data_IF_298535675616
#
_entry.id   IF_298535675616
#
_cell.length_a   1.000
_cell.length_b   1.000
_cell.length_c   1.000
_cell.angle_alpha   90.00
_cell.angle_beta   90.00
_cell.angle_gamma   90.00
#
_symmetry.space_group_name_H-M   'P 1'
#
loop_
_entity.id
_entity.type
_entity.pdbx_description
1 polymer ?
#
# COMPACT_ATOMS: atom_id res chain seq x y z
N UNK A 1 -58.20 -38.79 21.26
CA UNK A 1 -58.11 -37.43 22.05
C UNK A 1 -56.20 -37.59 22.44
N UNK A 2 -55.98 -36.65 22.01
CA UNK A 2 -54.57 -36.08 22.02
C UNK A 2 -54.14 -34.61 22.47
N UNK A 3 -54.31 -34.35 23.53
CA UNK A 3 -53.97 -33.18 23.80
C UNK A 3 -53.11 -33.10 23.68
N UNK A 4 -52.74 -31.61 23.02
CA UNK A 4 -51.27 -30.82 22.68
C UNK A 4 -51.44 -29.55 23.79
N UNK A 5 -50.33 -29.22 24.83
CA UNK A 5 -50.50 -27.83 24.91
C UNK A 5 -49.94 -26.59 24.45
N UNK A 6 -50.73 -26.10 25.34
CA UNK A 6 -50.77 -24.44 24.65
C UNK A 6 -49.16 -23.77 24.62
N UNK A 7 -48.92 -23.16 23.21
CA UNK A 7 -47.76 -22.50 23.27
C UNK A 7 -48.02 -20.73 23.81
N UNK A 8 -47.34 -21.06 25.20
CA UNK A 8 -47.48 -18.96 25.89
C UNK A 8 -46.50 -18.61 25.16
N UNK A 9 -46.31 -17.51 24.33
CA UNK A 9 -45.74 -16.62 24.10
C UNK A 9 -44.59 -15.83 24.66
N UNK A 10 -43.61 -16.17 24.32
CA UNK A 10 -42.45 -15.10 24.78
C UNK A 10 -42.10 -13.71 24.30
N UNK A 11 -42.82 -13.28 24.92
CA UNK A 11 -42.34 -11.45 24.91
C UNK A 11 -40.90 -11.38 24.96
N UNK A 12 -40.21 -10.61 23.52
CA UNK A 12 -39.08 -10.59 24.08
C UNK A 12 -39.18 -8.94 24.40
N UNK A 13 -38.48 -8.91 25.52
CA UNK A 13 -38.09 -7.68 26.67
C UNK A 13 -37.01 -6.80 26.02
N UNK A 14 -37.41 -5.17 24.90
CA UNK A 14 -36.56 -5.05 24.34
C UNK A 14 -35.34 -4.32 25.22
N UNK A 15 -34.22 -4.92 25.44
CA UNK A 15 -33.36 -4.22 26.20
C UNK A 15 -32.66 -3.01 25.66
N UNK A 16 -32.53 -2.34 26.39
CA UNK A 16 -31.90 -0.89 25.71
C UNK A 16 -30.79 -0.77 25.38
N UNK A 17 -30.53 -0.25 23.98
CA UNK A 17 -29.09 -0.11 23.17
C UNK A 17 -28.08 0.38 24.16
N UNK A 18 -27.06 -0.08 25.13
CA UNK A 18 -25.83 0.56 25.58
C UNK A 18 -25.54 1.19 24.48
N UNK A 19 -25.18 2.55 24.32
CA UNK A 19 -24.57 2.94 24.10
C UNK A 19 -23.50 3.38 24.89
N UNK A 20 -22.28 2.09 24.19
CA UNK A 20 -20.73 2.22 24.36
C UNK A 20 -20.00 2.96 23.56
N UNK A 21 -20.35 4.22 23.61
CA UNK A 21 -19.18 5.04 23.33
C UNK A 21 -17.97 5.10 24.14
N UNK A 22 -17.20 4.02 23.16
CA UNK A 22 -15.58 3.89 23.38
C UNK A 22 -14.81 5.03 23.40
N UNK A 23 -14.45 5.23 24.28
CA UNK A 23 -13.54 6.66 24.62
C UNK A 23 -11.77 6.17 24.40
N UNK A 24 -11.83 6.41 23.57
CA UNK A 24 -9.91 6.21 23.27
C UNK A 24 -9.45 6.20 24.49
N UNK A 25 -8.81 4.62 24.91
CA UNK A 25 -7.93 4.82 25.90
C UNK A 25 -6.67 5.49 25.84
N UNK A 26 -6.38 6.54 26.17
CA UNK A 26 -5.08 7.34 26.44
C UNK A 26 -4.04 6.30 27.20
N UNK A 27 -3.16 5.91 26.19
CA UNK A 27 -1.68 5.28 26.28
C UNK A 27 -0.96 5.93 25.62
N UNK A 28 -0.39 6.84 26.58
CA UNK A 28 1.71 6.92 26.36
C UNK A 28 1.73 7.10 24.89
N UNK A 29 2.53 8.69 24.71
CA UNK A 29 3.19 8.56 24.24
C UNK A 29 3.03 10.16 22.97
N UNK A 30 2.69 10.63 23.28
CA UNK A 30 2.40 12.05 22.48
C UNK A 30 3.00 12.66 21.21
N UNK A 31 3.73 11.28 20.27
CA UNK A 31 3.65 11.98 18.90
C UNK A 31 2.85 12.90 18.22
N UNK A 32 2.23 13.71 18.22
CA UNK A 32 1.00 14.67 17.85
C UNK A 32 2.25 14.65 16.23
N UNK A 33 1.72 13.98 15.40
CA UNK A 33 1.61 13.96 13.90
C UNK A 33 0.46 15.09 13.49
N UNK A 34 0.30 15.41 12.52
CA UNK A 34 -0.69 16.72 11.62
C UNK A 34 -1.72 15.33 11.70
N UNK A 35 -3.11 15.89 12.03
CA UNK A 35 -4.10 15.04 11.83
C UNK A 35 -3.85 14.67 10.55
N UNK A 36 -4.05 13.65 9.73
CA UNK A 36 -4.07 12.87 9.02
C UNK A 36 -5.43 13.61 7.63
N UNK A 37 -4.88 13.52 6.58
CA UNK A 37 -5.70 14.38 5.70
C UNK A 37 -6.86 13.46 5.26
N UNK A 38 -8.34 13.71 5.28
CA UNK A 38 -9.47 12.88 4.64
C UNK A 38 -9.67 13.49 3.13
N UNK A 39 -9.11 12.12 2.13
CA UNK A 39 -8.63 12.23 1.04
C UNK A 39 -10.38 11.85 0.57
N UNK A 40 -11.09 10.77 0.79
CA UNK A 40 -11.59 10.29 0.22
C UNK A 40 -13.28 9.39 1.32
N UNK A 41 -14.56 9.43 1.00
CA UNK A 41 -15.26 8.73 1.28
C UNK A 41 -15.62 7.66 0.33
N UNK A 42 -15.61 6.20 0.66
CA UNK A 42 -15.68 4.92 -0.08
C UNK A 42 -16.77 4.64 0.40
N UNK A 43 -18.02 4.37 -0.18
CA UNK A 43 -19.19 3.73 0.28
C UNK A 43 -19.26 2.42 -0.44
N UNK A 44 -20.16 1.43 0.45
CA UNK A 44 -20.42 0.16 -0.60
C UNK A 44 -18.83 -1.05 0.05
N UNK A 45 -18.95 -2.05 -0.53
CA UNK A 45 -18.00 -3.10 0.05
C UNK A 45 -16.85 -2.87 -0.97
N UNK A 46 -17.30 -2.51 -2.36
CA UNK A 46 -15.92 -2.29 -3.04
C UNK A 46 -15.75 -1.20 -3.53
N UNK A 47 -16.41 0.24 -2.91
CA UNK A 47 -16.37 1.43 -3.00
C UNK A 47 -17.00 2.31 -4.55
N UNK A 48 -17.40 1.56 -5.25
CA UNK A 48 -18.54 1.67 -6.34
C UNK A 48 -19.28 2.68 -6.03
N UNK A 49 -19.33 4.00 -6.27
CA UNK A 49 -20.25 4.98 -6.10
C UNK A 49 -21.16 5.25 -6.92
N UNK A 50 -22.77 5.07 -6.53
CA UNK A 50 -24.01 5.11 -7.63
C UNK A 50 -24.12 4.08 -8.19
N UNK A 51 -23.12 2.43 -7.83
CA UNK A 51 -24.21 1.55 -8.39
C UNK A 51 -25.07 0.93 -7.74
N UNK A 52 -25.53 0.04 -8.70
CA UNK A 52 -26.81 -0.44 -7.32
C UNK A 52 -26.14 -1.84 -6.45
N UNK A 53 -25.69 -1.22 -5.53
CA UNK A 53 -24.63 -2.30 -4.40
C UNK A 53 -25.64 -3.23 -3.67
N UNK A 54 -25.64 -4.04 -4.34
CA UNK A 54 -27.18 -5.56 -3.75
C UNK A 54 -25.85 -6.49 -3.22
N UNK A 55 -25.40 -5.92 -2.47
CA UNK A 55 -24.34 -6.82 -1.42
C UNK A 55 -25.09 -6.93 0.08
N UNK A 56 -25.68 -5.50 0.61
CA UNK A 56 -26.46 -5.51 1.53
C UNK A 56 -25.57 -4.44 2.24
N UNK A 57 -23.99 -4.02 1.89
CA UNK A 57 -23.12 -3.46 2.48
C UNK A 57 -23.12 -1.58 2.00
N UNK A 58 -24.02 -1.42 1.25
CA UNK A 58 -24.38 0.05 0.58
C UNK A 58 -24.13 0.99 1.09
N UNK A 59 -24.72 0.64 2.63
CA UNK A 59 -24.35 1.70 3.38
C UNK A 59 -22.72 1.95 4.48
N UNK A 60 -22.04 0.82 4.03
CA UNK A 60 -20.79 1.31 4.59
C UNK A 60 -20.00 2.42 4.14
N UNK A 61 -19.40 2.94 4.85
CA UNK A 61 -18.71 4.30 4.71
C UNK A 61 -17.43 3.82 5.19
N UNK A 62 -16.37 3.95 4.32
CA UNK A 62 -14.78 3.96 4.60
C UNK A 62 -14.45 5.21 4.36
N UNK A 63 -13.75 5.74 5.25
CA UNK A 63 -12.89 7.09 5.02
C UNK A 63 -11.50 6.52 4.79
N UNK A 64 -11.34 7.15 3.35
CA UNK A 64 -9.61 6.61 3.95
C UNK A 64 -8.63 7.91 3.77
N UNK A 65 -7.59 7.99 4.79
CA UNK A 65 -7.21 8.93 4.79
C UNK A 65 -5.78 8.52 4.13
N UNK A 66 -5.24 10.11 3.68
CA UNK A 66 -3.99 10.06 3.12
C UNK A 66 -3.26 11.09 4.41
N UNK A 67 -1.76 10.38 4.68
CA UNK A 67 -0.83 11.18 5.50
C UNK A 67 -0.60 11.62 5.03
N UNK A 68 -0.59 13.22 5.52
CA UNK A 68 0.15 14.88 4.71
C UNK A 68 2.15 14.62 5.44
N UNK A 69 2.90 15.56 4.61
CA UNK A 69 4.27 15.71 5.05
C UNK A 69 4.14 16.16 6.77
N UNK A 70 4.65 15.46 7.80
CA UNK A 70 5.18 16.52 8.89
C UNK A 70 6.35 16.93 9.09
N UNK A 71 6.06 17.79 9.96
CA UNK A 71 7.43 18.77 10.11
C UNK A 71 8.16 18.11 11.43
N UNK A 72 9.50 18.44 11.84
CA UNK A 72 10.07 18.27 12.98
C UNK A 72 9.52 18.61 14.26
N UNK A 73 9.50 18.47 15.70
CA UNK A 73 10.03 17.01 15.72
C UNK A 73 9.11 16.24 15.40
N UNK A 74 9.92 15.07 15.00
CA UNK A 74 9.10 13.43 14.40
C UNK A 74 9.08 12.67 15.60
N UNK A 75 9.75 13.11 16.61
CA UNK A 75 9.57 12.14 18.26
C UNK A 75 10.41 11.16 18.30
N UNK A 76 11.09 10.85 19.63
CA UNK A 76 12.00 10.20 19.95
C UNK A 76 13.22 9.68 18.91
N UNK A 77 13.12 8.10 18.82
CA UNK A 77 14.39 8.01 17.96
C UNK A 77 13.96 8.10 16.11
N UNK A 78 12.58 8.73 15.56
CA UNK A 78 12.54 9.24 14.49
C UNK A 78 13.05 10.32 14.17
N UNK A 79 13.55 11.45 15.04
CA UNK A 79 14.37 12.61 15.19
C UNK A 79 16.06 12.26 14.73
N UNK A 80 16.19 11.08 15.63
CA UNK A 80 17.80 10.93 15.49
C UNK A 80 18.05 10.27 14.35
N UNK A 81 17.14 9.60 13.31
CA UNK A 81 17.29 8.82 12.18
C UNK A 81 16.84 9.95 10.66
N UNK A 82 16.40 10.80 11.48
CA UNK A 82 16.47 11.77 9.81
C UNK A 82 17.55 12.74 10.72
N UNK A 83 17.75 13.44 11.58
CA UNK A 83 18.83 14.23 11.93
C UNK A 83 20.16 13.28 11.00
N UNK A 84 20.42 12.13 11.49
CA UNK A 84 21.67 11.19 10.78
C UNK A 84 21.90 10.95 9.35
N UNK A 85 20.44 11.10 8.77
CA UNK A 85 20.30 10.99 7.17
C UNK A 85 20.33 12.55 6.90
N UNK A 86 19.94 13.48 7.63
CA UNK A 86 20.51 14.51 6.70
C UNK A 86 22.03 15.49 7.04
N UNK A 87 22.46 14.94 7.96
CA UNK A 87 24.22 15.10 8.12
C UNK A 87 24.60 14.48 6.55
N UNK A 88 24.57 12.63 6.67
CA UNK A 88 25.27 12.24 5.36
C UNK A 88 24.52 11.80 4.36
N UNK A 89 23.02 12.37 3.89
CA UNK A 89 22.75 12.59 2.56
C UNK A 89 23.10 13.90 2.06
N UNK A 90 22.63 14.04 0.59
CA UNK A 90 23.07 15.34 0.00
C UNK A 90 21.76 16.01 0.10
N UNK A 91 21.96 17.83 0.01
CA UNK A 91 21.01 18.03 0.03
C UNK A 91 19.57 17.89 -1.11
N UNK A 92 18.41 17.88 -0.63
CA UNK A 92 17.58 17.38 -1.50
C UNK A 92 17.70 15.89 -1.60
N UNK A 93 18.19 15.49 -1.06
CA UNK A 93 17.58 13.58 -1.36
C UNK A 93 16.17 12.90 -0.83
N UNK A 94 16.04 13.72 0.39
CA UNK A 94 14.55 13.61 1.16
C UNK A 94 13.81 14.34 0.54
N UNK A 95 12.66 14.70 -0.10
CA UNK A 95 11.96 15.74 0.04
C UNK A 95 10.81 15.55 0.71
N UNK A 96 10.29 14.55 1.23
CA UNK A 96 9.19 14.91 2.59
C UNK A 96 9.43 13.96 3.50
N UNK A 97 8.97 14.00 4.70
CA UNK A 97 8.84 12.88 5.63
C UNK A 97 7.68 12.48 6.04
N UNK A 98 6.98 11.40 6.10
CA UNK A 98 5.77 11.71 6.96
C UNK A 98 5.66 10.45 8.03
N UNK A 99 4.88 10.71 9.40
CA UNK A 99 4.82 10.01 10.60
C UNK A 99 3.30 9.89 10.45
N UNK A 100 3.12 8.82 10.31
CA UNK A 100 1.97 8.27 10.33
C UNK A 100 1.71 6.43 11.09
N UNK A 101 0.92 6.66 11.86
CA UNK A 101 0.89 5.38 12.87
C UNK A 101 1.18 4.25 13.49
N UNK A 102 3.12 5.48 13.78
CA UNK A 102 3.74 4.64 14.51
C UNK A 102 5.07 4.43 13.54
N UNK A 103 4.86 4.78 12.15
CA UNK A 103 6.02 4.67 10.92
C UNK A 103 6.37 5.75 10.74
N UNK A 104 7.04 5.80 10.36
CA UNK A 104 8.30 7.13 9.37
C UNK A 104 8.51 6.62 8.07
N UNK A 105 8.06 7.39 7.25
CA UNK A 105 8.56 7.07 5.60
C UNK A 105 9.60 8.81 4.78
N UNK A 106 10.19 8.17 4.52
CA UNK A 106 11.04 9.26 3.87
C UNK A 106 10.92 9.24 2.29
N UNK A 107 10.17 10.35 1.67
CA UNK A 107 10.34 10.19 -0.09
C UNK A 107 11.47 10.35 -0.28
N UNK A 108 11.81 9.66 -1.02
CA UNK A 108 13.43 9.87 -2.06
C UNK A 108 12.85 10.63 -2.98
N UNK A 109 14.16 11.51 -3.40
CA UNK A 109 14.69 11.94 -5.45
C UNK A 109 15.11 10.67 -5.32
N UNK A 110 14.36 10.11 -6.58
CA UNK A 110 14.95 8.56 -7.20
C UNK A 110 16.06 8.67 -7.69
N UNK A 111 16.69 9.82 -8.20
CA UNK A 111 18.16 9.97 -8.77
C UNK A 111 19.15 9.44 -7.70
N UNK A 112 19.14 9.64 -6.45
CA UNK A 112 19.37 9.62 -5.28
C UNK A 112 19.34 8.35 -4.41
N UNK A 113 18.30 7.36 -4.51
CA UNK A 113 18.16 6.14 -3.95
C UNK A 113 19.11 5.28 -3.65
N UNK A 114 20.22 5.09 -5.04
CA UNK A 114 21.26 3.74 -4.83
C UNK A 114 22.79 4.89 -3.51
N UNK A 115 22.77 6.13 -3.39
CA UNK A 115 23.07 6.89 -2.60
C UNK A 115 22.33 6.58 -1.46
N UNK A 116 21.50 6.82 -0.87
CA UNK A 116 20.56 6.45 0.20
C UNK A 116 20.65 5.62 1.08
N UNK A 117 20.68 4.53 0.38
CA UNK A 117 20.64 2.90 0.51
C UNK A 117 21.77 2.64 0.77
N UNK A 118 22.92 3.20 0.89
CA UNK A 118 24.45 2.85 1.23
C UNK A 118 24.93 3.27 2.07
N UNK A 119 23.96 4.90 2.20
CA UNK A 119 24.45 5.51 3.45
C UNK A 119 23.13 4.79 4.41
N UNK A 120 22.18 4.44 4.30
CA UNK A 120 21.17 3.88 5.25
C UNK A 120 22.14 2.75 6.15
N UNK A 121 22.86 2.01 4.67
CA UNK A 121 23.14 0.27 5.47
C UNK A 121 24.57 1.17 6.28
N UNK A 122 25.29 1.90 5.41
CA UNK A 122 27.17 1.70 5.67
C UNK A 122 27.02 2.50 7.16
N UNK A 123 26.00 3.69 7.45
CA UNK A 123 26.33 4.34 8.71
C UNK A 123 25.98 3.97 10.03
N UNK A 124 27.04 4.02 10.65
CA UNK A 124 26.81 3.17 11.97
C UNK A 124 25.59 3.34 12.93
N UNK A 125 25.29 4.77 12.91
CA UNK A 125 24.35 4.97 13.87
C UNK A 125 23.10 4.86 13.09
N UNK A 126 22.65 4.41 12.04
CA UNK A 126 21.28 4.15 11.03
C UNK A 126 21.44 2.56 10.91
N UNK A 127 22.40 1.88 10.17
CA UNK A 127 22.28 0.32 9.95
C UNK A 127 21.62 -0.39 9.96
N UNK A 128 20.25 0.11 8.77
CA UNK A 128 19.06 -0.29 8.41
C UNK A 128 19.83 -1.54 7.31
N UNK A 129 20.30 -2.49 7.43
CA UNK A 129 21.32 -3.57 6.64
C UNK A 129 19.96 -4.74 6.03
N UNK A 130 19.05 -5.10 6.31
CA UNK A 130 18.49 -5.70 5.92
C UNK A 130 16.59 -4.97 4.88
N UNK A 131 17.09 -5.36 3.56
CA UNK A 131 15.44 -4.77 2.89
C UNK A 131 14.47 -6.34 3.17
N UNK A 132 13.05 -5.61 3.89
CA UNK A 132 12.47 -6.39 4.08
C UNK A 132 11.68 -6.90 2.37
N UNK A 133 11.29 -5.79 2.28
CA UNK A 133 10.75 -5.70 0.73
C UNK A 133 10.78 -4.69 0.06
N UNK A 134 9.96 -5.02 -1.50
CA UNK A 134 9.71 -3.80 -2.50
C UNK A 134 8.82 -3.92 -2.99
N UNK A 135 8.07 -3.10 -2.84
CA UNK A 135 6.17 -2.99 -3.45
C UNK A 135 5.98 -1.92 -4.53
N UNK A 136 5.59 -1.80 -5.34
CA UNK A 136 5.06 -1.01 -6.10
C UNK A 136 3.33 -0.46 -5.90
N UNK A 137 3.36 0.79 -6.33
CA UNK A 137 1.37 1.34 -5.95
C UNK A 137 1.37 1.98 -7.20
N UNK A 138 0.34 2.01 -7.80
CA UNK A 138 0.02 2.84 -8.93
C UNK A 138 -1.14 3.78 -8.43
N UNK A 139 -1.01 5.17 -8.45
CA UNK A 139 -1.89 6.41 -8.35
C UNK A 139 -2.49 7.25 -9.41
N UNK A 140 -3.10 6.74 -10.16
CA UNK A 140 -3.42 7.74 -11.55
C UNK A 140 -3.53 8.61 -11.69
N UNK A 141 -4.02 9.10 -10.08
CA UNK A 141 -4.34 10.87 -10.11
C UNK A 141 -3.59 11.51 -9.20
N UNK A 142 -2.40 11.04 -8.86
CA UNK A 142 -0.81 11.81 -9.04
C UNK A 142 -0.41 12.27 -10.21
N UNK A 143 -0.58 13.19 -10.84
CA UNK A 143 0.02 13.17 -12.27
C UNK A 143 1.71 13.97 -12.00
N UNK A 144 2.42 13.20 -12.69
CA UNK A 144 3.74 13.15 -12.51
C UNK A 144 4.88 11.79 -11.22
N UNK A 145 3.76 11.56 -10.76
CA UNK A 145 4.20 10.33 -9.72
C UNK A 145 3.19 9.19 -9.41
N UNK A 146 2.63 9.18 -10.79
CA UNK A 146 1.70 7.89 -10.77
C UNK A 146 2.03 6.80 -10.06
N UNK A 147 3.27 6.39 -10.03
CA UNK A 147 4.39 5.27 -9.84
C UNK A 147 5.46 5.59 -8.54
N UNK A 148 4.67 4.73 -7.44
CA UNK A 148 5.42 4.60 -6.50
C UNK A 148 6.13 3.39 -6.12
N UNK A 149 7.50 3.76 -5.98
CA UNK A 149 8.21 2.25 -5.20
C UNK A 149 8.36 2.32 -3.95
N UNK A 150 8.21 0.96 -2.66
CA UNK A 150 8.10 1.40 -1.46
C UNK A 150 9.00 0.06 -0.75
N UNK A 151 10.10 0.87 -0.32
CA UNK A 151 10.99 0.27 -0.03
C UNK A 151 11.08 -0.15 1.53
N UNK A 152 10.91 -1.34 2.34
CA UNK A 152 10.63 -1.30 3.83
C UNK A 152 12.54 -1.81 4.40
N UNK A 153 12.81 -1.00 5.38
CA UNK A 153 14.18 -1.27 5.64
C UNK A 153 14.18 -1.75 7.08
N UNK A 154 14.81 -2.09 7.49
CA UNK A 154 15.32 -3.01 9.10
C UNK A 154 16.25 -2.93 9.24
N UNK A 155 16.80 -2.30 10.59
CA UNK A 155 18.45 -2.12 11.49
C UNK A 155 17.67 -3.56 12.05
N UNK A 156 18.34 -4.54 12.02
CA UNK A 156 18.36 -5.59 12.85
C UNK A 156 19.21 -5.08 13.82
N UNK A 157 20.50 -4.36 14.41
CA UNK A 157 21.20 -3.68 15.18
C UNK A 157 20.90 -3.12 16.16
N UNK A 158 19.63 -1.89 15.61
CA UNK A 158 18.88 -1.47 16.44
C UNK A 158 17.48 -1.41 16.57
N UNK A 159 17.00 -2.44 16.08
CA UNK A 159 15.83 -2.76 16.07
C UNK A 159 14.69 -1.80 15.85
N UNK A 160 14.86 -0.99 14.39
CA UNK A 160 14.00 0.09 14.11
C UNK A 160 13.86 -0.62 12.45
N UNK A 161 12.94 -0.20 11.75
CA UNK A 161 11.63 -0.05 10.67
C UNK A 161 11.72 1.41 10.32
N UNK A 162 12.28 1.69 8.85
CA UNK A 162 11.84 2.67 8.50
C UNK A 162 11.06 2.30 7.29
N UNK A 163 10.53 3.26 6.56
CA UNK A 163 10.13 3.21 4.82
C UNK A 163 10.65 4.15 4.04
N UNK A 164 11.56 3.87 2.61
CA UNK A 164 11.30 4.71 1.56
C UNK A 164 10.63 4.63 0.74
N UNK A 165 9.88 5.70 0.03
CA UNK A 165 8.95 6.01 -0.54
C UNK A 165 9.88 6.71 -2.19
N UNK A 166 9.88 6.17 -3.28
CA UNK A 166 9.81 7.04 -4.78
C UNK A 166 8.99 6.45 -5.53
N UNK A 167 8.90 7.97 -6.73
CA UNK A 167 7.97 8.04 -7.20
C UNK A 167 8.86 8.47 -8.61
N UNK A 168 7.74 7.59 -9.37
CA UNK A 168 8.20 8.22 -10.88
C UNK A 168 6.79 8.70 -11.54
N UNK A 169 7.34 8.81 -12.59
CA UNK A 169 5.43 9.27 -13.61
C UNK A 169 5.79 8.26 -14.85
N UNK A 170 4.32 7.33 -15.27
CA UNK A 170 3.93 6.54 -16.10
C UNK A 170 4.82 6.44 -17.16
N UNK A 171 5.21 7.78 -17.62
CA UNK A 171 5.83 7.84 -19.38
C UNK A 171 6.90 7.78 -18.89
N UNK A 172 7.65 8.06 -17.80
CA UNK A 172 9.01 7.52 -17.91
C UNK A 172 9.39 6.36 -16.49
N UNK A 173 8.78 5.62 -16.11
CA UNK A 173 8.74 4.64 -15.24
C UNK A 173 9.90 3.93 -14.38
N UNK A 174 11.77 4.61 -14.69
CA UNK A 174 12.43 4.26 -13.70
C UNK A 174 13.16 4.66 -13.18
N UNK A 175 13.49 3.84 -12.61
CA UNK A 175 14.06 3.70 -11.16
C UNK A 175 15.52 3.30 -10.40
N UNK A 176 16.38 3.43 -9.73
CA UNK A 176 17.70 2.59 -9.94
C UNK A 176 17.15 1.55 -9.14
N UNK A 177 17.85 0.55 -9.65
CA UNK A 177 18.18 -0.92 -8.45
C UNK A 177 18.86 -0.45 -7.50
N UNK A 178 18.11 -1.16 -6.62
CA UNK A 178 19.14 -1.31 -4.94
C UNK A 178 19.76 -2.98 -4.90
N UNK A 179 19.80 -3.69 -6.03
CA UNK A 179 20.11 -4.99 -5.46
C UNK A 179 21.91 -4.90 -4.98
N UNK A 180 22.39 -3.95 -5.78
CA UNK A 180 23.64 -4.08 -5.85
C UNK A 180 24.27 -3.23 -3.51
N UNK A 181 22.79 -3.10 -3.06
CA UNK A 181 23.08 -2.82 -2.04
C UNK A 181 22.44 -3.89 -1.38
N UNK A 182 21.10 -4.53 -1.74
CA UNK A 182 20.46 -4.93 -0.65
C UNK A 182 20.07 -6.15 -1.64
N UNK A 183 21.29 -7.46 -1.93
CA UNK A 183 21.07 -8.25 -2.52
C UNK A 183 19.09 -9.30 -2.82
N UNK A 184 19.03 -9.00 -1.33
CA UNK A 184 17.00 -9.39 -1.59
C UNK A 184 16.08 -8.64 -1.97
N UNK A 185 16.76 -8.03 -2.84
CA UNK A 185 15.77 -6.41 -3.53
C UNK A 185 15.70 -7.10 -5.06
N UNK A 186 16.28 -8.05 -5.44
CA UNK A 186 16.45 -9.05 -7.01
C UNK A 186 15.11 -9.31 -7.12
N UNK A 187 14.17 -10.02 -6.15
CA UNK A 187 12.92 -10.96 -5.95
C UNK A 187 11.78 -9.60 -6.01
N UNK A 188 11.82 -8.88 -5.39
CA UNK A 188 11.17 -7.66 -5.04
C UNK A 188 11.13 -6.92 -6.40
N UNK A 189 12.30 -6.27 -7.14
CA UNK A 189 12.07 -5.57 -7.69
C UNK A 189 11.87 -5.95 -9.14
N UNK A 190 12.05 -7.38 -9.60
CA UNK A 190 11.70 -8.54 -10.49
C UNK A 190 9.41 -8.08 -10.49
N UNK A 191 9.40 -8.79 -9.03
CA UNK A 191 7.99 -8.27 -8.62
C UNK A 191 7.25 -7.26 -9.17
N UNK A 192 7.77 -6.52 -8.78
CA UNK A 192 7.42 -4.66 -8.93
C UNK A 192 7.41 -4.30 -10.31
N UNK A 193 8.54 -4.77 -11.23
CA UNK A 193 8.64 -4.57 -12.89
C UNK A 193 7.39 -5.73 -13.26
N UNK A 194 7.11 -6.39 -12.93
CA UNK A 194 6.31 -7.96 -13.34
C UNK A 194 5.04 -7.35 -13.29
N UNK A 195 4.47 -6.47 -12.32
CA UNK A 195 3.19 -6.40 -11.88
C UNK A 195 2.79 -4.59 -12.38
N UNK A 196 3.98 -4.09 -12.64
CA UNK A 196 3.83 -2.42 -12.15
C UNK A 196 3.80 -1.87 -13.73
N UNK A 197 5.77 -2.83 -14.16
CA UNK A 197 5.82 -1.63 -15.25
C UNK A 197 7.21 -0.93 -15.04
N UNK A 198 7.66 -0.55 -13.73
CA UNK A 198 8.86 0.17 -13.22
C UNK A 198 9.85 -0.64 -13.85
N UNK A 199 10.76 -0.19 -14.14
CA UNK A 199 11.87 -0.15 -14.89
C UNK A 199 13.14 0.13 -14.02
N UNK A 200 13.94 -1.13 -13.36
CA UNK A 200 14.96 -1.26 -12.25
C UNK A 200 16.33 -0.86 -12.72
N UNK A 201 16.72 0.32 -13.24
CA UNK A 201 18.00 0.52 -13.95
C UNK A 201 18.74 0.25 -13.02
N UNK A 202 19.94 -0.59 -14.21
CA UNK A 202 21.16 -1.68 -13.07
C UNK A 202 20.89 -2.85 -12.58
N UNK A 203 19.32 -3.34 -12.12
CA UNK A 203 19.23 -4.75 -12.44
C UNK A 203 19.79 -5.20 -12.78
N UNK A 204 20.45 -6.74 -12.37
CA UNK A 204 20.99 -7.88 -13.11
C UNK A 204 20.03 -8.22 -13.84
N UNK A 205 18.81 -8.66 -13.92
CA UNK A 205 18.42 -9.56 -14.77
C UNK A 205 16.90 -9.38 -14.43
N UNK A 206 16.55 -8.30 -14.88
CA UNK A 206 15.08 -7.64 -14.97
C UNK A 206 14.01 -8.72 -15.44
N UNK A 207 13.67 -9.84 -15.53
CA UNK A 207 12.66 -10.94 -15.94
C UNK A 207 11.74 -11.46 -15.19
N UNK A 208 10.66 -11.59 -15.83
CA UNK A 208 9.38 -11.89 -15.02
C UNK A 208 9.16 -12.70 -14.13
N UNK A 209 8.57 -12.78 -13.00
CA UNK A 209 8.58 -13.64 -11.54
C UNK A 209 6.80 -14.43 -11.69
N UNK A 210 6.25 -13.84 -11.57
CA UNK A 210 4.50 -14.05 -11.44
C UNK A 210 4.02 -14.35 -12.53
N UNK A 211 3.74 -13.45 -13.56
CA UNK A 211 3.50 -14.02 -14.85
C UNK A 211 4.23 -14.81 -15.93
N UNK A 212 3.86 -15.27 -16.93
CA UNK A 212 4.35 -16.26 -17.79
C UNK A 212 5.13 -14.75 -19.03
N UNK A 213 6.42 -15.29 -19.19
CA UNK A 213 7.06 -14.59 -20.12
C UNK A 213 6.49 -13.30 -21.31
N UNK A 214 5.40 -14.67 -22.04
CA UNK A 214 4.90 -13.91 -23.18
C UNK A 214 3.41 -12.91 -22.97
N UNK A 215 3.23 -12.75 -21.46
CA UNK A 215 2.07 -11.72 -20.74
C UNK A 215 2.34 -10.45 -20.96
N UNK A 216 1.28 -9.73 -21.87
CA UNK A 216 0.97 -8.49 -22.12
C UNK A 216 0.87 -7.49 -20.97
N UNK A 217 1.71 -6.77 -20.83
CA UNK A 217 1.32 -5.61 -20.00
C UNK A 217 1.61 -6.38 -18.82
N UNK A 218 1.25 -5.42 -17.28
CA UNK A 218 1.10 -5.20 -16.15
C UNK A 218 0.35 -5.53 -15.21
N UNK A 219 -0.15 -6.36 -15.08
CA UNK A 219 -1.71 -7.01 -13.98
C UNK A 219 -2.27 -5.91 -12.83
N UNK A 220 -1.24 -5.44 -12.21
CA UNK A 220 -1.63 -4.86 -11.08
C UNK A 220 -1.94 -2.87 -10.62
N UNK A 221 -1.39 -3.04 -12.29
CA UNK A 221 -1.75 -1.44 -12.46
C UNK A 221 -3.32 -1.19 -12.33
N UNK A 222 -3.90 0.61 -12.29
CA UNK A 222 -4.95 0.37 -11.83
C UNK A 222 -5.61 0.86 -13.67
N UNK A 223 -5.25 0.75 -14.46
CA UNK A 223 -5.70 1.35 -15.39
C UNK A 223 -5.25 -0.25 -16.61
N UNK A 224 -5.03 -1.67 -16.24
CA UNK A 224 -4.94 -2.71 -16.70
C UNK A 224 -6.23 -3.11 -16.58
N UNK A 225 -7.05 -3.76 -17.57
CA UNK A 225 -8.22 -3.54 -17.98
C UNK A 225 -8.87 -5.25 -17.23
N UNK A 226 -9.75 -5.32 -16.07
CA UNK A 226 -9.96 -6.26 -15.44
C UNK A 226 -10.65 -7.09 -16.75
N UNK A 227 -10.18 -8.14 -17.08
CA UNK A 227 -10.73 -8.89 -18.46
C UNK A 227 -10.54 -10.18 -18.04
N UNK A 228 -11.64 -11.12 -17.88
CA UNK A 228 -11.56 -12.43 -17.68
C UNK A 228 -10.41 -12.94 -19.01
N UNK A 229 -9.74 -13.98 -18.31
CA UNK A 229 -9.07 -14.84 -19.81
C UNK A 229 -10.29 -15.42 -20.50
N UNK A 230 -10.32 -15.79 -21.48
CA UNK A 230 -11.30 -16.27 -22.62
C UNK A 230 -10.60 -17.57 -22.24
N UNK A 231 -11.85 -18.40 -21.73
CA UNK A 231 -11.25 -20.05 -21.29
C UNK A 231 -11.84 -20.46 -22.85
N UNK A 232 -10.92 -21.24 -23.61
CA UNK A 232 -11.20 -22.27 -24.53
C UNK A 232 -11.74 -23.73 -24.31
N UNK A 233 -13.10 -23.99 -24.15
CA UNK A 233 -13.44 -25.05 -23.96
C UNK A 233 -13.78 -26.40 -25.00
N UNK A 234 -12.61 -27.12 -25.38
CA UNK A 234 -12.82 -27.89 -26.65
C UNK A 234 -12.82 -27.64 -27.60
N UNK A 235 -12.29 -26.03 -28.13
CA UNK A 235 -12.41 -24.84 -29.18
C UNK A 235 -13.98 -24.18 -29.40
N UNK A 236 -14.53 -24.72 -28.06
CA UNK A 236 -15.26 -23.20 -27.66
C UNK A 236 -15.25 -21.74 -26.88
N UNK A 237 -15.20 -21.22 -27.41
CA UNK A 237 -15.28 -19.46 -26.12
C UNK A 237 -16.47 -19.57 -25.57
N UNK A 238 -16.45 -19.62 -24.06
CA UNK A 238 -17.14 -19.17 -23.03
C UNK A 238 -17.88 -17.53 -22.83
N UNK A 239 -18.43 -17.57 -23.64
CA UNK A 239 -19.07 -15.95 -23.35
C UNK A 239 -18.88 -15.59 -21.94
N UNK A 240 -18.58 -13.71 -21.70
CA UNK A 240 -18.79 -13.46 -20.34
C UNK A 240 -19.88 -13.99 -19.25
N UNK A 241 -20.19 -13.64 -18.63
CA UNK A 241 -20.91 -14.11 -17.82
C UNK A 241 -21.81 -13.16 -18.49
N UNK A 242 -21.74 -11.87 -18.39
CA UNK A 242 -22.45 -10.70 -19.18
C UNK A 242 -23.77 -11.31 -20.16
N UNK A 243 -22.82 -11.81 -20.90
CA UNK A 243 -23.60 -12.09 -22.16
C UNK A 243 -24.02 -13.38 -22.39
N UNK A 244 -24.32 -14.66 -21.08
CA UNK A 244 -24.74 -15.65 -20.61
C UNK A 244 -25.85 -16.01 -20.64
N UNK A 245 -26.18 -14.57 -19.51
CA UNK A 245 -27.81 -14.38 -18.68
C UNK A 245 -28.73 -13.19 -19.69
N UNK A 246 -29.29 -13.88 -20.58
CA UNK A 246 -30.80 -12.91 -21.04
C UNK A 246 -31.68 -13.26 -19.94
N UNK A 247 -32.18 -11.85 -19.57
CA UNK A 247 -33.41 -12.32 -18.13
C UNK A 247 -34.28 -11.98 -19.19
N UNK A 248 -35.51 -12.58 -19.54
CA UNK A 248 -36.80 -12.21 -20.37
C UNK A 248 -37.67 -12.08 -19.36
#
# INVERSE_FOLDING_TARGET
MSDRPDEKGLEREDAPASDTSLEPTTGSDDVAGPAPHQVQIRRGMFGAAGSGDTSGFGRLQRVVEMPQPTAPPYGGWFDTVADEMAQVLPAGAVTAVVVHRGEITFTIERRHLLEVARALRDTPTLRFEHCASVSGVHLPTQQGAEMHVVYHLQSMTHNRRIRLEVTCPDADPHVPSVVSVYPAADWHERETWDMFGVQFDGHPALTRILMPDDWPGHPQRKDYPLGGIDIEYKGAVVAPPETRRSYT
#
